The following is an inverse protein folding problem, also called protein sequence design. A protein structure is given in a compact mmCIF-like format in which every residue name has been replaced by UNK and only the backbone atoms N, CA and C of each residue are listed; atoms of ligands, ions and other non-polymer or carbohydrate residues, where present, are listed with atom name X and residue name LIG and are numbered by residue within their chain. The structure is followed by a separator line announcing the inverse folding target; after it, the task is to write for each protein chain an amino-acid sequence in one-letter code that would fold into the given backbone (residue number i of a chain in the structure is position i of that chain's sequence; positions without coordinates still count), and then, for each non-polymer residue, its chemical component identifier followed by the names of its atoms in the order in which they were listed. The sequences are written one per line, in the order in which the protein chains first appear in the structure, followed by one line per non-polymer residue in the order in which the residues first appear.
data_IF_135294452171
#
_entry.id   IF_135294452171
#
_cell.length_a   1.000
_cell.length_b   1.000
_cell.length_c   1.000
_cell.angle_alpha   90.00
_cell.angle_beta   90.00
_cell.angle_gamma   90.00
#
_symmetry.space_group_name_H-M   'P 1'
#
loop_
_entity.id
_entity.type
_entity.pdbx_description
1 polymer ?
#
# COMPACT_ATOMS: atom_id res chain seq x y z
N UNK A 1 17.45 -20.07 1.92
CA UNK A 1 16.18 -20.75 3.15
C UNK A 1 16.86 -21.42 4.21
N UNK A 2 17.49 -20.26 5.16
CA UNK A 2 18.34 -20.16 6.41
C UNK A 2 18.20 -19.40 7.33
N UNK A 3 16.65 -19.71 7.82
CA UNK A 3 15.71 -19.24 8.86
C UNK A 3 15.14 -20.32 10.11
N UNK A 4 15.86 -20.58 10.77
CA UNK A 4 14.91 -21.72 11.73
C UNK A 4 13.20 -21.67 11.43
N UNK A 5 12.81 -22.62 12.25
CA UNK A 5 11.00 -22.34 12.30
C UNK A 5 10.85 -21.08 13.19
N UNK A 6 9.49 -20.44 13.08
CA UNK A 6 8.96 -19.97 13.56
C UNK A 6 8.56 -20.55 15.25
N UNK A 7 9.04 -20.01 16.44
CA UNK A 7 8.01 -20.53 17.38
C UNK A 7 6.89 -20.68 17.34
N UNK A 8 6.01 -21.85 17.45
CA UNK A 8 4.55 -21.62 17.40
C UNK A 8 3.46 -20.87 17.80
N UNK A 9 4.22 -20.49 19.72
CA UNK A 9 3.44 -19.34 20.29
C UNK A 9 4.24 -18.12 20.08
N UNK A 10 4.58 -17.86 18.93
CA UNK A 10 4.27 -16.35 18.73
C UNK A 10 3.53 -15.84 18.21
N UNK A 11 2.40 -14.62 18.73
CA UNK A 11 1.79 -14.25 17.61
C UNK A 11 1.62 -13.94 16.66
N UNK A 12 1.12 -13.88 15.23
CA UNK A 12 1.19 -14.21 14.23
C UNK A 12 1.36 -12.26 13.92
N UNK A 13 0.27 -11.59 14.54
CA UNK A 13 -0.09 -10.19 14.73
C UNK A 13 0.44 -9.78 15.78
N UNK A 14 1.51 -10.27 16.33
CA UNK A 14 2.24 -9.47 17.57
C UNK A 14 3.35 -8.58 17.56
N UNK A 15 3.71 -7.67 18.22
CA UNK A 15 4.82 -6.55 17.69
C UNK A 15 4.86 -6.14 16.43
N UNK A 16 6.05 -5.97 15.67
CA UNK A 16 6.18 -5.49 14.49
C UNK A 16 5.36 -5.41 13.07
N UNK A 17 4.92 -6.61 12.87
CA UNK A 17 3.64 -6.97 12.01
C UNK A 17 2.76 -6.46 12.21
N UNK A 18 2.11 -6.45 13.34
CA UNK A 18 0.89 -5.59 13.68
C UNK A 18 0.52 -4.20 14.08
N UNK A 19 1.93 -3.63 14.40
CA UNK A 19 2.18 -1.71 14.17
C UNK A 19 2.27 -1.51 12.41
N UNK A 20 2.41 -2.14 11.53
CA UNK A 20 2.79 -2.36 9.87
C UNK A 20 1.13 -2.20 9.40
N UNK A 21 0.37 -3.17 9.89
CA UNK A 21 -0.72 -3.61 9.49
C UNK A 21 -1.60 -2.20 10.09
N UNK A 22 -1.46 -1.54 11.38
CA UNK A 22 -2.14 -0.68 11.73
C UNK A 22 -1.79 0.74 10.96
N UNK A 23 -0.29 0.85 10.76
CA UNK A 23 0.10 2.05 10.21
C UNK A 23 -0.22 1.98 8.91
N UNK A 24 -0.05 0.94 7.89
CA UNK A 24 -0.65 0.84 6.58
C UNK A 24 -2.11 1.20 6.08
N UNK A 25 -2.60 0.40 7.15
CA UNK A 25 -4.36 0.80 6.93
C UNK A 25 -4.77 2.23 7.48
N UNK A 26 -3.91 2.98 8.01
CA UNK A 26 -4.22 4.68 8.27
C UNK A 26 -3.40 5.09 7.14
N UNK A 27 -2.46 4.72 6.80
CA UNK A 27 -2.24 5.53 5.30
C UNK A 27 -2.66 5.62 4.32
N UNK A 28 -3.74 3.93 4.12
CA UNK A 28 -4.28 3.81 2.94
C UNK A 28 -6.10 4.80 3.32
N UNK A 29 -6.20 4.79 4.61
CA UNK A 29 -7.56 5.20 4.92
C UNK A 29 -7.48 7.02 4.27
N UNK A 30 -6.25 7.38 4.78
CA UNK A 30 -5.89 8.82 4.84
C UNK A 30 -6.15 9.29 3.15
N UNK A 31 -5.10 8.85 2.72
CA UNK A 31 -5.52 8.73 1.24
C UNK A 31 -6.31 8.59 0.62
N UNK A 32 -7.29 7.75 0.60
CA UNK A 32 -8.81 7.69 0.30
C UNK A 32 -9.74 8.65 0.79
N UNK A 33 -9.52 8.92 1.96
CA UNK A 33 -10.16 10.57 2.69
C UNK A 33 -9.79 11.17 2.04
N UNK A 34 -8.35 11.75 1.68
CA UNK A 34 -8.15 12.97 1.01
C UNK A 34 -8.44 13.24 -0.41
N UNK A 35 -8.60 11.89 -1.48
CA UNK A 35 -8.86 11.92 -2.83
C UNK A 35 -10.37 12.18 -2.77
N UNK A 36 -11.22 11.76 -1.84
CA UNK A 36 -12.63 12.10 -0.98
C UNK A 36 -13.25 13.60 -1.60
N UNK A 37 -12.22 14.30 -0.41
CA UNK A 37 -12.70 15.60 -0.27
C UNK A 37 -12.11 16.47 -1.27
N UNK A 38 -10.92 15.51 -2.00
CA UNK A 38 -10.89 16.79 -3.71
C UNK A 38 -12.09 16.20 -4.14
N UNK A 39 -12.47 15.31 -4.21
CA UNK A 39 -13.95 14.75 -5.26
C UNK A 39 -14.46 15.97 -4.87
N UNK A 40 -14.98 15.96 -3.46
CA UNK A 40 -16.18 16.60 -2.88
C UNK A 40 -16.57 18.33 -2.73
N UNK A 41 -15.24 18.90 -2.63
CA UNK A 41 -14.84 20.13 -2.62
C UNK A 41 -14.30 20.91 -3.75
N UNK A 42 -13.60 19.94 -4.73
CA UNK A 42 -12.99 20.89 -5.72
C UNK A 42 -13.64 20.57 -6.95
N UNK A 43 -14.17 19.73 -7.12
CA UNK A 43 -15.79 19.03 -7.96
C UNK A 43 -17.10 19.45 -7.94
N UNK A 44 -17.38 19.66 -6.85
CA UNK A 44 -18.37 19.78 -6.07
C UNK A 44 -20.04 18.77 -6.47
N UNK A 45 -19.24 17.61 -6.37
CA UNK A 45 -20.07 16.13 -6.93
C UNK A 45 -19.90 15.07 -5.80
N UNK A 46 -21.00 14.65 -5.21
CA UNK A 46 -20.64 13.57 -3.49
C UNK A 46 -20.96 12.39 -4.59
N UNK A 47 -21.40 12.03 -6.07
CA UNK A 47 -20.99 10.96 -6.39
C UNK A 47 -19.48 11.04 -7.52
N UNK A 48 -19.02 12.09 -8.01
CA UNK A 48 -17.50 12.09 -8.29
C UNK A 48 -16.36 11.40 -6.74
N UNK A 49 -17.03 11.69 -6.07
CA UNK A 49 -15.92 11.77 -5.18
C UNK A 49 -16.01 10.60 -4.18
N UNK A 50 -17.28 9.91 -4.48
CA UNK A 50 -17.12 8.54 -4.18
C UNK A 50 -16.45 7.37 -5.19
N UNK A 51 -16.70 7.89 -6.37
CA UNK A 51 -16.10 7.16 -7.35
C UNK A 51 -14.68 7.41 -7.28
N UNK A 52 -14.27 8.41 -7.49
CA UNK A 52 -12.80 8.89 -7.11
C UNK A 52 -11.92 8.31 -5.82
N UNK A 53 -12.99 8.18 -4.31
CA UNK A 53 -12.74 7.01 -3.77
C UNK A 53 -12.34 5.86 -3.51
N UNK A 54 -13.37 5.05 -4.25
CA UNK A 54 -13.76 3.67 -5.03
C UNK A 54 -12.33 3.21 -5.49
N UNK A 55 -12.42 3.93 -6.52
CA UNK A 55 -10.72 3.74 -7.69
C UNK A 55 -9.72 3.98 -6.59
N UNK A 56 -10.09 4.97 -6.24
CA UNK A 56 -8.32 5.45 -4.96
C UNK A 56 -7.86 4.34 -4.42
N UNK A 57 -8.74 3.41 -3.83
CA UNK A 57 -8.62 2.06 -2.59
C UNK A 57 -8.27 0.59 -3.22
N UNK A 58 -8.91 0.72 -4.38
CA UNK A 58 -8.56 -0.22 -5.25
C UNK A 58 -6.99 -0.28 -5.93
N UNK A 59 -6.62 1.15 -6.53
CA UNK A 59 -5.56 1.57 -6.85
C UNK A 59 -4.18 1.13 -5.50
N UNK A 60 -4.82 1.98 -4.46
CA UNK A 60 -3.80 2.39 -3.71
C UNK A 60 -3.42 0.60 -3.24
N UNK A 61 -4.25 -0.19 -3.24
CA UNK A 61 -3.88 -1.63 -2.54
C UNK A 61 -2.89 -2.67 -4.17
N UNK A 62 -3.64 -2.01 -5.37
CA UNK A 62 -2.84 -2.45 -6.42
C UNK A 62 -1.13 -2.43 -6.13
N UNK A 63 -1.33 -0.84 -5.93
CA UNK A 63 1.23 -0.58 -5.31
C UNK A 63 1.42 -1.25 -3.92
N UNK A 64 0.18 -1.25 -3.23
CA UNK A 64 0.40 -2.12 -1.94
C UNK A 64 1.00 -3.30 -1.98
N UNK A 65 0.33 -3.67 -2.72
CA UNK A 65 0.48 -5.78 -2.81
C UNK A 65 2.04 -5.68 -3.35
N UNK A 66 2.93 -4.62 -4.07
CA UNK A 66 4.13 -4.72 -3.87
C UNK A 66 4.89 -4.39 -2.78
N UNK A 67 4.68 -3.58 -1.90
CA UNK A 67 5.54 -3.47 -0.98
C UNK A 67 4.95 -4.63 0.09
N UNK A 68 4.07 -4.71 0.60
CA UNK A 68 3.90 -5.64 1.28
C UNK A 68 4.64 -7.09 1.16
N UNK A 69 4.93 -7.46 -0.23
CA UNK A 69 5.68 -8.84 -0.47
C UNK A 69 7.23 -8.80 -0.02
N UNK A 70 8.01 -7.28 -0.43
CA UNK A 70 9.15 -6.85 -0.06
C UNK A 70 9.64 -7.14 1.63
N UNK A 71 10.03 -8.13 2.49
CA UNK A 71 10.47 -7.36 3.74
C UNK A 71 11.65 -6.25 3.92
N UNK A 72 12.55 -6.11 2.77
CA UNK A 72 13.17 -5.29 2.22
C UNK A 72 12.70 -4.61 1.23
N UNK A 73 13.41 -3.31 0.84
CA UNK A 73 12.98 -2.24 -0.19
C UNK A 73 12.63 -2.60 -1.67
N UNK A 74 11.61 -2.28 -2.03
CA UNK A 74 10.95 -2.73 -3.50
C UNK A 74 12.54 -2.18 -4.29
N UNK A 75 12.52 -1.13 -3.82
CA UNK A 75 14.49 -1.28 -4.77
C UNK A 75 15.24 -1.97 -4.70
N UNK A 76 15.98 -2.49 -3.81
CA UNK A 76 16.51 -3.79 -3.80
C UNK A 76 16.25 -4.84 -4.22
N UNK A 77 14.79 -5.50 -4.33
CA UNK A 77 14.43 -6.60 -4.96
C UNK A 77 13.59 -6.19 -6.26
N UNK A 78 13.82 -7.03 -7.44
CA UNK A 78 13.55 -6.42 -8.82
C UNK A 78 12.15 -7.15 -8.68
N UNK A 79 11.38 -6.39 -8.67
CA UNK A 79 9.71 -6.28 -8.71
C UNK A 79 9.14 -7.19 -9.61
N UNK A 80 9.52 -6.86 -10.84
CA UNK A 80 9.17 -7.58 -12.27
C UNK A 80 9.57 -9.43 -12.26
N UNK A 81 10.76 -9.84 -11.17
CA UNK A 81 10.64 -10.92 -11.19
C UNK A 81 9.84 -12.28 -10.95
N UNK A 82 8.72 -11.79 -10.38
CA UNK A 82 7.98 -12.67 -10.44
C UNK A 82 6.63 -12.43 -10.91
N UNK A 83 6.66 -13.31 -12.13
CA UNK A 83 5.30 -13.52 -13.01
C UNK A 83 4.42 -13.77 -12.80
N UNK A 84 3.56 -14.24 -12.00
CA UNK A 84 2.42 -14.57 -10.81
C UNK A 84 1.85 -13.52 -10.38
N UNK A 85 2.75 -12.55 -10.03
CA UNK A 85 2.57 -11.11 -9.28
C UNK A 85 1.91 -10.09 -10.27
N UNK A 86 2.69 -9.99 -11.45
CA UNK A 86 2.65 -9.20 -12.57
C UNK A 86 1.87 -9.67 -12.90
N UNK A 87 1.07 -11.05 -13.70
CA UNK A 87 -0.31 -10.98 -14.23
C UNK A 87 -0.91 -10.78 -13.31
N UNK A 88 -1.20 -11.17 -12.12
CA UNK A 88 -2.70 -10.40 -10.53
C UNK A 88 -2.32 -8.98 -11.11
N UNK A 89 -1.40 -8.49 -10.84
CA UNK A 89 -1.14 -6.63 -11.27
C UNK A 89 -1.96 -6.61 -12.16
N UNK A 90 -1.57 -7.02 -13.43
CA UNK A 90 -2.39 -6.23 -14.47
C UNK A 90 -3.88 -7.18 -14.77
N UNK A 91 -3.99 -8.17 -14.53
CA UNK A 91 -5.71 -8.84 -14.23
C UNK A 91 -6.37 -7.80 -13.51
N UNK A 92 -5.88 -7.36 -12.07
CA UNK A 92 -6.71 -6.37 -11.36
C UNK A 92 -6.88 -4.75 -11.96
N UNK A 93 -6.11 -4.45 -12.51
CA UNK A 93 -5.59 -3.24 -13.31
C UNK A 93 -6.54 -3.40 -14.47
N UNK A 94 -6.97 -4.42 -15.41
CA UNK A 94 -7.57 -4.55 -16.09
C UNK A 94 -9.21 -4.65 -15.80
N UNK A 95 -9.27 -5.13 -14.84
CA UNK A 95 -10.62 -5.44 -13.79
C UNK A 95 -11.25 -3.54 -13.58
N UNK A 96 -9.94 -3.22 -12.90
CA UNK A 96 -10.62 -1.72 -12.58
C UNK A 96 -10.90 -0.76 -13.52
N UNK A 97 -10.08 -0.77 -14.27
CA UNK A 97 -10.25 0.07 -15.57
C UNK A 97 -11.40 -0.40 -16.25
N UNK A 98 -11.72 -1.65 -16.57
CA UNK A 98 -13.08 -2.22 -17.11
C UNK A 98 -14.69 -1.71 -16.44
N UNK A 99 -14.58 -1.75 -15.43
CA UNK A 99 -15.20 -1.68 -14.58
C UNK A 99 -15.61 0.06 -14.30
N UNK A 100 -14.38 0.71 -14.75
CA UNK A 100 -14.71 2.75 -14.35
C UNK A 100 -15.20 2.81 -15.76
N UNK A 101 -14.18 2.38 -16.90
CA UNK A 101 -14.59 2.36 -18.69
C UNK A 101 -16.18 2.14 -19.12
N UNK A 102 -16.76 1.18 -18.65
CA UNK A 102 -17.61 0.41 -19.29
C UNK A 102 -18.75 1.02 -18.71
N UNK A 103 -19.69 2.15 -18.99
CA UNK A 103 -20.69 2.38 -18.77
C UNK A 103 -21.83 1.94 -18.09
N UNK A 104 -22.64 0.29 -18.50
CA UNK A 104 -23.60 -0.21 -18.17
C UNK A 104 -22.95 -0.88 -16.46
N UNK A 105 -21.74 -1.24 -16.78
CA UNK A 105 -21.23 -1.97 -15.21
C UNK A 105 -21.00 -0.92 -14.49
N UNK A 106 -20.30 0.41 -14.50
CA UNK A 106 -20.14 1.34 -13.73
C UNK A 106 -21.85 1.67 -12.96
N UNK A 107 -22.75 1.93 -13.96
CA UNK A 107 -23.88 2.08 -13.72
C UNK A 107 -24.70 1.60 -12.47
N UNK A 108 -24.25 0.06 -12.45
CA UNK A 108 -24.55 -1.14 -11.88
C UNK A 108 -24.24 -0.75 -10.75
N UNK A 109 -22.60 -0.14 -10.47
CA UNK A 109 -21.78 0.07 -9.37
C UNK A 109 -22.10 1.62 -8.72
N UNK A 110 -23.13 2.13 -9.17
CA UNK A 110 -23.29 4.10 -9.20
C UNK A 110 -22.14 4.41 -8.67
N UNK A 111 -21.15 4.19 -10.03
CA UNK A 111 -19.73 4.75 -10.29
C UNK A 111 -20.57 5.77 -11.46
N UNK A 112 -19.98 6.93 -11.30
CA UNK A 112 -20.23 8.10 -12.63
C UNK A 112 -18.10 8.35 -13.35
N UNK A 113 -19.03 8.53 -14.87
CA UNK A 113 -17.62 8.83 -15.64
C UNK A 113 -16.68 9.73 -15.27
N UNK A 114 -15.42 9.49 -14.80
CA UNK A 114 -14.27 10.45 -14.47
C UNK A 114 -13.78 11.30 -15.72
N UNK A 115 -13.56 12.43 -15.11
CA UNK A 115 -12.78 13.25 -16.51
C UNK A 115 -10.85 13.12 -16.30
N UNK A 116 -10.54 13.10 -17.48
CA UNK A 116 -9.01 12.91 -17.23
C UNK A 116 -7.97 13.69 -16.12
N UNK A 117 -8.01 15.05 -15.33
CA UNK A 117 -7.65 15.50 -14.70
C UNK A 117 -8.21 14.22 -13.25
N UNK A 118 -9.26 13.94 -12.69
CA UNK A 118 -10.02 12.91 -11.79
C UNK A 118 -9.07 11.69 -12.15
N UNK A 119 -8.54 11.37 -13.07
CA UNK A 119 -7.77 9.87 -13.05
C UNK A 119 -6.43 10.25 -12.57
N UNK A 120 -5.72 11.64 -12.78
CA UNK A 120 -4.75 12.03 -12.74
C UNK A 120 -4.41 12.26 -10.90
N UNK A 121 -5.52 12.69 -10.56
CA UNK A 121 -5.81 13.08 -9.09
C UNK A 121 -5.37 11.14 -8.44
N UNK A 122 -5.98 10.69 -9.05
CA UNK A 122 -6.11 9.33 -8.49
C UNK A 122 -5.23 8.38 -8.55
N UNK A 123 -4.07 8.44 -9.33
CA UNK A 123 -2.94 7.66 -10.03
C UNK A 123 -1.89 8.37 -9.27
N UNK A 124 -1.81 9.81 -9.38
CA UNK A 124 -1.23 10.14 -8.37
C UNK A 124 -1.13 10.37 -6.56
N UNK A 125 -2.26 10.37 -6.27
CA UNK A 125 -2.46 10.23 -4.78
C UNK A 125 -1.98 8.89 -4.18
N UNK A 126 -2.83 7.70 -5.57
CA UNK A 126 -2.64 6.35 -5.19
C UNK A 126 -0.62 5.81 -4.96
N UNK A 127 0.02 6.76 -5.85
CA UNK A 127 1.66 6.03 -5.67
C UNK A 127 2.17 6.59 -4.63
N UNK A 128 1.65 7.82 -3.75
CA UNK A 128 2.07 8.49 -2.32
C UNK A 128 2.15 6.96 -1.63
N UNK A 129 1.49 6.34 -1.36
CA UNK A 129 1.72 4.56 -0.62
C UNK A 129 3.16 4.43 -1.04
N UNK A 130 3.69 4.30 -1.63
CA UNK A 130 4.81 3.72 -2.39
C UNK A 130 6.22 4.01 -1.05
N UNK A 131 6.37 5.55 -1.20
CA UNK A 131 7.37 6.41 -0.78
C UNK A 131 7.30 6.14 0.24
N UNK A 132 5.31 6.66 1.10
CA UNK A 132 5.27 6.45 2.67
C UNK A 132 5.57 4.87 3.16
N UNK A 133 5.79 3.93 2.41
CA UNK A 133 5.55 2.68 3.47
C UNK A 133 6.92 2.48 3.59
N UNK A 134 8.06 3.25 1.78
CA UNK A 134 9.46 2.83 2.22
C UNK A 134 10.27 3.51 3.16
N UNK A 135 9.69 4.48 3.47
CA UNK A 135 9.86 5.29 4.38
C UNK A 135 10.27 5.03 5.67
N UNK A 136 9.04 3.90 6.28
CA UNK A 136 8.79 4.03 7.41
C UNK A 136 9.80 2.42 7.46
N UNK A 137 9.91 1.23 6.71
CA UNK A 137 10.72 0.14 6.23
C UNK A 137 12.17 0.78 6.49
N UNK A 138 12.97 1.63 6.22
CA UNK A 138 14.07 2.48 6.49
C UNK A 138 14.33 2.54 7.98
N UNK A 139 12.99 3.37 8.42
CA UNK A 139 13.49 3.85 9.76
C UNK A 139 13.46 2.74 10.95
N UNK A 140 12.34 1.74 10.35
CA UNK A 140 12.50 0.11 11.34
C UNK A 140 14.05 -0.46 10.85
N UNK A 141 14.43 -0.42 9.96
CA UNK A 141 15.61 -1.25 9.56
C UNK A 141 16.49 0.09 10.18
N UNK A 142 16.89 0.80 10.47
CA UNK A 142 17.88 1.97 11.20
C UNK A 142 17.85 1.26 13.04
N UNK A 143 16.49 1.48 13.62
CA UNK A 143 16.05 1.15 15.13
C UNK A 143 16.42 -0.57 14.69
N UNK A 144 16.48 -1.58 14.35
CA UNK A 144 16.74 -2.86 14.27
C UNK A 144 18.49 -2.83 14.47
N UNK A 145 19.18 -2.67 13.51
CA UNK A 145 20.30 -1.66 13.34
C UNK A 145 21.14 -1.30 14.96
N UNK A 146 20.40 -0.29 15.12
CA UNK A 146 21.23 0.54 16.66
C UNK A 146 21.03 -0.57 17.53
N UNK A 147 19.63 -1.33 17.72
CA UNK A 147 19.22 -2.32 18.67
C UNK A 147 20.38 -3.64 19.17
N UNK A 148 20.26 -4.10 17.63
CA UNK A 148 21.79 -5.17 17.47
C UNK A 148 22.87 -4.67 18.00
N UNK A 149 23.47 -3.27 17.89
CA UNK A 149 24.65 -2.62 18.03
C UNK A 149 24.74 -2.35 19.76
N UNK A 150 23.52 -1.97 20.20
CA UNK A 150 23.40 -1.99 21.74
C UNK A 150 23.58 -3.44 22.49
N UNK A 151 22.70 -4.49 21.88
CA UNK A 151 23.12 -5.74 22.55
C UNK A 151 24.36 -6.31 21.75
N UNK A 152 25.26 -6.09 21.25
CA UNK A 152 26.64 -6.51 20.66
C UNK A 152 27.58 -5.11 22.09
N UNK A 153 27.23 -4.44 22.18
CA UNK A 153 28.54 -3.48 23.36
C UNK A 153 28.12 -4.19 24.51
N UNK A 154 26.82 -4.59 25.00
CA UNK A 154 26.76 -4.84 26.40
C UNK A 154 26.94 -6.07 26.38
N UNK A 155 27.13 -7.52 25.70
CA UNK A 155 27.84 -8.18 25.10
C UNK A 155 29.39 -8.27 25.24
N UNK A 156 30.08 -7.44 25.20
CA UNK A 156 31.34 -6.86 24.91
C UNK A 156 31.95 -6.39 26.53
N UNK A 157 31.06 -5.61 27.07
CA UNK A 157 30.83 -5.31 28.38
C UNK A 157 31.41 -6.47 29.65
N UNK A 158 30.49 -7.20 29.47
CA UNK A 158 30.39 -8.63 30.51
C UNK A 158 31.67 -9.35 30.46
N UNK A 159 32.42 -9.75 29.75
CA UNK A 159 33.82 -10.18 29.98
C UNK A 159 35.27 -8.93 29.82
#
# INVERSE_FOLDING_TARGET
MKQPPRDPKQYIIGGRVGFNIIYQGFTQAFIVLAVYMIGLFGFGSPKVATTMAFLTINIVQLFHMYSVRTLHSIFASNPFKNKLLNIAFVGELAIILFVALCPPVAGLLSLTQLSFVQWLIIFGCSILIIPIVELVKLGQKKKDQRKALEEKSESVDEF
#
